data_IF_712247821044
#
_entry.id   IF_712247821044
#
_cell.length_a   1.000
_cell.length_b   1.000
_cell.length_c   1.000
_cell.angle_alpha   90.00
_cell.angle_beta   90.00
_cell.angle_gamma   90.00
#
_symmetry.space_group_name_H-M   'P 1'
#
loop_
_entity.id
_entity.type
_entity.pdbx_description
1 polymer ?
#
# COMPACT_ATOMS: atom_id res chain seq x y z
N UNK A 1 -11.83 4.87 4.17
CA UNK A 1 -9.90 5.29 3.43
C UNK A 1 -9.22 4.06 3.80
N UNK A 2 -9.02 3.12 3.19
CA UNK A 2 -7.87 2.80 4.02
C UNK A 2 -6.54 3.28 3.79
N UNK A 3 -5.57 2.40 4.54
CA UNK A 3 -3.99 3.77 4.93
C UNK A 3 -3.01 2.18 4.50
N UNK A 4 -1.98 1.92 3.82
CA UNK A 4 -1.11 0.93 3.93
C UNK A 4 0.62 2.04 4.31
N UNK A 5 0.85 1.21 5.03
CA UNK A 5 2.39 1.73 5.28
C UNK A 5 3.70 0.73 4.86
N UNK A 6 3.87 1.40 3.70
CA UNK A 6 5.40 1.22 3.31
C UNK A 6 7.01 1.21 4.13
N UNK A 7 7.52 0.56 4.27
CA UNK A 7 8.66 0.10 4.88
C UNK A 7 9.95 0.88 3.86
N UNK A 8 11.30 0.86 4.05
CA UNK A 8 12.33 1.60 3.45
C UNK A 8 12.35 0.13 2.33
N UNK A 9 13.16 1.13 1.23
CA UNK A 9 13.27 -0.25 0.16
C UNK A 9 13.89 -1.25 0.92
N UNK A 10 13.95 -2.44 0.45
CA UNK A 10 14.25 -4.03 1.04
C UNK A 10 14.14 -4.97 -0.80
N UNK A 11 15.31 -5.75 -0.77
CA UNK A 11 15.21 -6.80 -1.79
C UNK A 11 14.54 -7.64 -0.84
N UNK A 12 13.61 -9.13 -2.16
CA UNK A 12 12.51 -9.57 -1.52
C UNK A 12 13.14 -10.90 -2.74
N UNK A 13 13.30 -12.35 -2.12
CA UNK A 13 13.49 -12.88 -2.60
C UNK A 13 11.82 -13.40 -3.69
N UNK A 14 12.04 -13.02 -5.21
CA UNK A 14 10.36 -13.48 -5.81
C UNK A 14 9.81 -14.92 -5.63
N UNK A 15 10.62 -15.88 -5.05
CA UNK A 15 9.60 -17.21 -4.65
C UNK A 15 9.02 -16.84 -3.11
N UNK A 16 9.38 -15.68 -2.59
CA UNK A 16 8.68 -15.43 -1.35
C UNK A 16 7.87 -14.33 -1.32
N UNK A 17 7.34 -13.57 -2.82
CA UNK A 17 6.62 -12.35 -3.13
C UNK A 17 5.35 -13.12 -3.95
N UNK A 18 4.63 -12.93 -3.46
CA UNK A 18 3.24 -13.76 -4.38
C UNK A 18 2.84 -12.97 -5.35
N UNK A 19 3.54 -11.79 -5.74
CA UNK A 19 3.32 -11.15 -6.72
C UNK A 19 5.02 -11.29 -7.88
N UNK A 20 5.81 -12.35 -7.31
CA UNK A 20 7.12 -12.09 -7.94
C UNK A 20 7.68 -10.87 -8.26
N UNK A 21 7.85 -10.14 -6.96
CA UNK A 21 8.49 -8.83 -7.05
C UNK A 21 10.28 -9.34 -6.73
N UNK A 22 10.97 -8.64 -6.99
CA UNK A 22 12.81 -8.67 -6.74
C UNK A 22 12.79 -7.68 -5.58
N UNK A 23 11.82 -6.14 -5.30
CA UNK A 23 11.85 -5.41 -4.30
C UNK A 23 10.78 -4.54 -4.22
N UNK A 24 10.42 -4.21 -3.12
CA UNK A 24 9.66 -3.73 -2.05
C UNK A 24 9.84 -2.46 -1.38
N UNK A 25 9.10 -1.89 -1.43
CA UNK A 25 9.02 -0.90 -0.20
C UNK A 25 9.26 0.66 -1.02
N UNK A 26 9.55 1.92 0.02
CA UNK A 26 9.68 3.19 -0.58
C UNK A 26 10.95 3.63 -0.82
N UNK A 27 11.22 4.57 -1.80
CA UNK A 27 12.70 5.45 -2.04
C UNK A 27 12.29 6.76 -1.94
N UNK A 28 13.47 7.81 -1.91
CA UNK A 28 13.07 8.89 -2.12
C UNK A 28 12.89 9.25 -3.63
N UNK A 29 12.45 10.35 -3.73
CA UNK A 29 11.88 10.73 -5.47
C UNK A 29 10.74 9.01 -6.04
N UNK A 30 10.26 8.20 -5.65
CA UNK A 30 9.11 7.39 -6.31
C UNK A 30 8.11 8.25 -6.42
N UNK A 31 7.79 8.00 -8.07
CA UNK A 31 6.58 8.47 -8.43
C UNK A 31 5.67 7.88 -7.85
N UNK A 32 4.28 8.48 -8.03
CA UNK A 32 2.83 7.75 -7.58
C UNK A 32 2.52 6.55 -8.09
N UNK A 33 2.90 6.04 -9.30
CA UNK A 33 2.32 5.02 -10.00
C UNK A 33 4.23 4.06 -8.95
N UNK A 34 5.08 4.55 -9.32
CA UNK A 34 6.11 3.46 -8.68
C UNK A 34 5.95 2.81 -6.61
N UNK A 35 4.86 3.78 -6.13
CA UNK A 35 4.60 4.03 -4.72
C UNK A 35 3.43 3.25 -4.48
N UNK A 36 1.94 3.32 -5.77
CA UNK A 36 1.08 2.22 -5.56
C UNK A 36 1.73 1.02 -6.06
N UNK A 37 2.34 0.87 -7.29
CA UNK A 37 3.32 -0.60 -7.21
C UNK A 37 3.64 -1.25 -6.30
N UNK A 38 4.60 -0.77 -5.55
CA UNK A 38 4.84 -1.31 -4.43
C UNK A 38 4.47 -1.44 -3.22
N UNK A 39 3.30 -0.56 -3.02
CA UNK A 39 1.78 -0.45 -1.65
C UNK A 39 -0.09 -1.04 -2.11
N UNK A 40 0.46 -1.83 -3.83
CA UNK A 40 -1.06 -2.53 -3.60
C UNK A 40 -0.89 -3.84 -3.65
N UNK A 41 0.37 -4.41 -3.11
CA UNK A 41 0.50 -5.95 -2.92
C UNK A 41 0.52 -6.72 -1.51
N UNK A 42 0.19 -7.80 -1.67
CA UNK A 42 0.52 -8.70 -0.61
C UNK A 42 0.37 -8.65 0.63
N UNK A 43 -0.68 -7.96 1.37
CA UNK A 43 -0.54 -7.77 3.20
C UNK A 43 -1.18 -8.63 3.32
N UNK A 44 -0.93 -9.44 4.45
CA UNK A 44 -1.89 -10.09 5.72
C UNK A 44 -2.64 -8.94 6.14
N UNK A 45 -4.35 -8.69 5.91
CA UNK A 45 -5.41 -7.81 6.24
C UNK A 45 -6.20 -8.78 6.50
N UNK A 46 -7.56 -8.01 7.10
CA UNK A 46 -8.90 -8.63 7.38
C UNK A 46 -9.53 -8.10 6.16
N UNK A 47 -10.22 -9.23 4.82
CA UNK A 47 -10.89 -8.69 3.85
C UNK A 47 -12.16 -7.61 4.66
N UNK A 48 -12.76 -8.51 5.38
CA UNK A 48 -14.00 -7.63 5.55
C UNK A 48 -13.51 -5.86 6.03
N UNK A 49 -12.82 -5.86 6.58
CA UNK A 49 -11.98 -4.77 7.08
C UNK A 49 -11.90 -3.57 5.43
N UNK A 50 -10.91 -4.08 4.70
CA UNK A 50 -10.81 -3.52 3.59
C UNK A 50 -11.95 -3.25 2.19
N UNK A 51 -13.09 -4.17 2.10
CA UNK A 51 -14.24 -3.79 1.44
C UNK A 51 -15.27 -2.85 1.30
N UNK A 52 -14.96 -2.47 2.91
CA UNK A 52 -16.03 -1.27 3.15
C UNK A 52 -15.48 -0.02 3.02
N UNK A 53 -13.99 0.30 2.09
CA UNK A 53 -13.42 1.02 2.16
C UNK A 53 -13.29 1.40 0.72
N UNK A 54 -13.22 2.72 0.18
CA UNK A 54 -13.76 3.34 -0.99
C UNK A 54 -12.50 3.67 -1.98
N UNK A 55 -11.62 4.57 -1.12
CA UNK A 55 -10.28 4.65 -1.18
C UNK A 55 -9.32 4.29 -0.46
N UNK A 56 -7.79 4.23 -1.17
CA UNK A 56 -6.61 3.58 -0.55
C UNK A 56 -5.79 4.55 -0.34
N UNK A 57 -4.27 4.99 0.50
CA UNK A 57 -3.17 5.62 0.44
C UNK A 57 -2.12 4.91 0.78
N UNK A 58 -1.22 4.90 -0.08
CA UNK A 58 -0.18 4.21 0.58
C UNK A 58 0.95 5.42 1.20
N UNK A 59 1.63 4.97 2.37
CA UNK A 59 2.19 6.11 3.21
C UNK A 59 3.31 5.55 3.86
N UNK A 60 4.80 6.39 3.54
CA UNK A 60 5.71 5.95 4.44
C UNK A 60 5.71 5.69 5.71
N UNK A 61 6.91 5.50 5.77
CA UNK A 61 7.72 5.34 7.47
C UNK A 61 7.32 6.19 8.64
N UNK A 62 7.52 7.51 7.55
CA UNK A 62 7.19 8.72 8.47
C UNK A 62 5.46 9.45 8.05
N UNK A 63 4.89 8.93 7.51
CA UNK A 63 3.47 9.11 7.12
C UNK A 63 2.95 9.95 6.00
N UNK A 64 4.30 10.72 5.12
CA UNK A 64 4.14 11.11 4.24
C UNK A 64 3.23 10.34 3.04
N UNK A 65 2.15 11.13 2.40
CA UNK A 65 1.38 9.78 1.66
C UNK A 65 2.03 10.06 0.37
N UNK A 66 2.34 8.96 -0.26
CA UNK A 66 2.91 8.30 -1.44
C UNK A 66 1.99 8.30 -2.70
N UNK A 67 1.05 7.38 -2.44
CA UNK A 67 0.05 7.61 -3.77
C UNK A 67 -1.18 7.43 -3.11
N UNK A 68 -2.32 7.95 -3.46
CA UNK A 68 -3.52 7.42 -3.26
C UNK A 68 -4.37 6.68 -4.54
N UNK A 69 -5.33 5.90 -4.23
CA UNK A 69 -6.42 5.17 -5.20
C UNK A 69 -7.35 5.12 -4.47
N UNK A 70 -8.18 4.61 -5.92
CA UNK A 70 -9.87 3.81 -5.95
C UNK A 70 -9.96 2.40 -5.35
N UNK A 71 -10.36 2.13 -4.38
CA UNK A 71 -10.59 0.66 -3.98
C UNK A 71 -11.76 0.33 -5.14
N UNK A 72 -11.60 -0.84 -5.91
CA UNK A 72 -12.56 -1.63 -6.70
C UNK A 72 -12.36 -3.08 -6.24
N UNK A 73 -11.43 -3.34 -5.36
CA UNK A 73 -11.77 -4.34 -4.67
C UNK A 73 -10.49 -5.31 -4.28
N UNK A 74 -10.35 -6.82 -3.71
CA UNK A 74 -9.24 -7.43 -3.06
C UNK A 74 -9.03 -8.90 -3.94
N UNK A 75 -7.88 -8.97 -4.34
CA UNK A 75 -7.42 -10.89 -5.04
C UNK A 75 -7.29 -11.23 -3.75
N UNK A 76 -7.51 -12.30 -3.72
CA UNK A 76 -6.73 -12.91 -2.54
C UNK A 76 -5.33 -13.88 -2.92
N UNK A 77 -4.10 -14.18 -2.13
CA UNK A 77 -3.13 -14.96 -3.03
C UNK A 77 -3.13 -15.61 -1.74
N UNK A 78 -3.48 -16.80 -1.54
CA UNK A 78 -2.95 -17.68 0.26
C UNK A 78 -3.45 -16.74 1.28
N UNK A 79 -2.93 -16.67 2.11
CA UNK A 79 -3.32 -15.76 3.17
C UNK A 79 -2.92 -14.22 2.76
N UNK A 80 -2.58 -13.83 1.71
CA UNK A 80 -2.52 -12.14 1.49
C UNK A 80 -3.46 -12.03 0.42
N UNK A 81 -3.36 -10.47 0.75
CA UNK A 81 -4.35 -9.75 0.00
C UNK A 81 -3.76 -8.41 -1.30
N UNK A 82 -4.09 -8.71 -2.65
CA UNK A 82 -3.75 -7.80 -3.10
C UNK A 82 -5.02 -6.59 -3.25
N UNK A 83 -4.38 -5.50 -3.33
CA UNK A 83 -5.90 -4.25 -3.59
C UNK A 83 -5.46 -4.16 -5.31
N UNK A 84 -7.12 -4.07 -5.64
CA UNK A 84 -7.36 -3.71 -6.94
C UNK A 84 -8.19 -2.21 -6.94
N UNK A 85 -7.54 -1.12 -7.92
CA UNK A 85 -7.87 0.02 -7.81
C UNK A 85 -7.25 0.64 -8.75
N UNK A 86 -7.71 2.04 -8.78
CA UNK A 86 -7.08 2.77 -9.94
C UNK A 86 -6.28 3.95 -9.17
N UNK A 87 -5.33 4.60 -9.37
CA UNK A 87 -4.56 5.30 -9.14
C UNK A 87 -4.97 6.82 -9.37
N UNK A 88 -4.98 7.70 -8.39
CA UNK A 88 -5.68 9.14 -8.32
C UNK A 88 -4.47 9.80 -8.50
N UNK A 89 -4.33 10.19 -9.92
CA UNK A 89 -2.69 10.54 -9.93
C UNK A 89 -2.94 12.09 -10.37
N UNK A 90 -1.52 12.84 -9.31
CA UNK A 90 -1.68 14.47 -8.98
C UNK A 90 -2.78 14.42 -8.20
N UNK A 91 -3.14 13.57 -7.28
CA UNK A 91 -4.20 14.19 -6.25
C UNK A 91 -3.53 14.80 -5.13
N UNK A 92 -3.50 15.99 -4.50
CA UNK A 92 -3.40 17.09 -3.81
C UNK A 92 -2.84 16.78 -2.47
N UNK A 93 -3.45 15.53 -2.16
CA UNK A 93 -3.20 14.82 -0.46
C UNK A 93 -1.61 13.92 -0.88
N UNK A 94 -0.95 13.76 -2.05
CA UNK A 94 0.16 12.89 -2.20
C UNK A 94 1.52 14.35 -1.62
N UNK A 95 2.52 14.05 -1.19
CA UNK A 95 3.45 15.05 -0.59
C UNK A 95 3.03 15.44 1.08
N UNK A 96 1.59 15.05 1.60
CA UNK A 96 1.41 15.77 2.61
C UNK A 96 1.76 14.39 3.87
N UNK A 97 0.99 14.91 4.97
CA UNK A 97 1.54 13.92 6.19
C UNK A 97 0.34 13.45 6.59
N UNK A 98 -0.66 12.25 6.27
CA UNK A 98 -1.78 11.43 6.42
C UNK A 98 -2.40 12.20 7.88
N UNK A 99 -3.31 12.88 7.59
CA UNK A 99 -4.14 13.40 9.19
C UNK A 99 -5.36 12.28 9.53
N UNK A 100 -5.26 11.06 8.99
CA UNK A 100 -5.78 9.93 9.54
C UNK A 100 -5.08 9.08 10.01
N UNK A 101 -5.25 9.04 11.42
CA UNK A 101 -4.34 7.42 12.03
C UNK A 101 -5.73 6.41 11.37
N UNK A 102 -5.38 5.92 10.81
CA UNK A 102 -6.50 4.77 10.46
C UNK A 102 -6.44 3.85 11.69
N UNK A 103 -8.17 3.48 11.39
CA UNK A 103 -8.70 2.57 12.97
C UNK A 103 -7.90 1.36 12.58
N UNK A 104 -6.98 0.88 11.88
CA UNK A 104 -6.38 -0.57 11.99
C UNK A 104 -4.52 -0.12 12.40
N UNK A 105 -4.87 -0.27 13.89
CA UNK A 105 -3.38 -0.16 13.92
C UNK A 105 -3.14 -1.14 14.10
N UNK A 106 -2.81 -1.71 13.13
CA UNK A 106 -1.64 -2.93 12.73
C UNK A 106 -0.67 -2.06 11.45
N UNK A 107 0.81 -1.76 12.36
CA UNK A 107 1.59 -1.37 11.01
C UNK A 107 2.32 -2.81 10.37
N UNK A 108 1.84 -2.96 9.12
CA UNK A 108 2.27 -4.45 8.52
C UNK A 108 3.77 -3.90 7.87
N UNK A 109 4.58 -4.30 9.12
CA UNK A 109 5.88 -4.23 8.73
C UNK A 109 6.09 -5.83 8.42
N UNK A 110 7.38 -6.03 7.39
CA UNK A 110 7.71 -6.77 6.72
C UNK A 110 8.75 -8.02 7.56
N UNK A 111 8.59 -9.03 8.61
CA UNK A 111 9.58 -9.58 8.71
C UNK A 111 9.49 -10.75 8.43
#
# INVERSE_FOLDING_TARGET
MLQIKIAARQSVKPAEDPMGRTEVGYTPNMSEKDAWEAGRGCWVMKASRAIDEDEVQIVNSEGTILAVATMRGLIKHGNRLEIIGDLLKGDGRVGTVANHVSKSQNPISYV
#
